data_IF_498040252470
#
_entry.id   IF_498040252470
#
_cell.length_a   1.000
_cell.length_b   1.000
_cell.length_c   1.000
_cell.angle_alpha   90.00
_cell.angle_beta   90.00
_cell.angle_gamma   90.00
#
_symmetry.space_group_name_H-M   'P 1'
#
loop_
_entity.id
_entity.type
_entity.pdbx_description
1 polymer ?
#
# COMPACT_ATOMS: atom_id res chain seq x y z
N UNK A 1 -4.87 -45.28 4.85
CA UNK A 1 -5.16 -44.12 4.53
C UNK A 1 -5.67 -43.10 4.86
N UNK A 2 -6.25 -42.73 6.51
CA UNK A 2 -6.64 -41.03 7.09
C UNK A 2 -5.53 -40.83 7.50
N UNK A 3 -4.16 -41.59 8.29
CA UNK A 3 -2.95 -40.93 8.28
C UNK A 3 -2.41 -39.95 7.50
N UNK A 4 -2.59 -40.38 6.22
CA UNK A 4 -1.68 -39.63 4.98
C UNK A 4 -2.32 -38.63 4.83
N UNK A 5 -4.10 -38.39 4.85
CA UNK A 5 -4.76 -37.02 4.90
C UNK A 5 -4.40 -36.17 5.95
N UNK A 6 -4.38 -36.65 7.19
CA UNK A 6 -4.09 -35.83 8.68
C UNK A 6 -2.50 -34.97 8.47
N UNK A 7 -1.84 -35.98 7.38
CA UNK A 7 0.04 -35.01 7.22
C UNK A 7 -0.39 -33.70 6.53
N UNK A 8 -0.76 -34.29 5.49
CA UNK A 8 -1.30 -33.24 4.57
C UNK A 8 -2.06 -31.93 4.70
N UNK A 9 -2.99 -32.59 6.03
CA UNK A 9 -3.86 -30.87 6.56
C UNK A 9 -2.72 -30.20 7.17
N UNK A 10 -1.73 -30.95 8.32
CA UNK A 10 -0.91 -30.17 9.21
C UNK A 10 0.00 -29.22 7.95
N UNK A 11 0.17 -29.96 7.40
CA UNK A 11 1.26 -28.99 6.37
C UNK A 11 0.42 -27.81 5.37
N UNK A 12 -0.77 -28.24 5.57
CA UNK A 12 -1.34 -27.27 4.52
C UNK A 12 -1.76 -25.85 5.32
N UNK A 13 -2.09 -26.51 6.61
CA UNK A 13 -2.34 -25.54 7.04
C UNK A 13 -1.12 -24.53 7.83
N UNK A 14 -0.02 -25.32 8.26
CA UNK A 14 1.09 -24.71 8.64
C UNK A 14 1.73 -23.89 7.35
N UNK A 15 1.15 -24.20 6.23
CA UNK A 15 2.00 -23.12 5.28
C UNK A 15 1.23 -21.70 4.93
N UNK A 16 -0.14 -22.17 5.15
CA UNK A 16 -0.88 -20.81 4.87
C UNK A 16 -0.97 -19.99 6.22
N UNK A 17 -0.54 -20.09 7.10
CA UNK A 17 -0.75 -19.15 8.76
C UNK A 17 -0.01 -18.55 8.56
N UNK A 18 1.32 -18.45 7.63
CA UNK A 18 2.16 -16.82 7.63
C UNK A 18 1.15 -16.12 6.86
N UNK A 19 0.51 -15.94 6.10
CA UNK A 19 -0.07 -15.46 5.78
C UNK A 19 -1.20 -14.30 6.81
N UNK A 20 -1.73 -14.76 7.37
CA UNK A 20 -3.06 -14.02 8.44
C UNK A 20 -2.09 -12.81 8.96
N UNK A 21 -1.06 -12.79 8.93
CA UNK A 21 -0.54 -11.67 9.78
C UNK A 21 0.24 -10.21 8.99
N UNK A 22 -0.10 -10.11 8.09
CA UNK A 22 0.29 -8.72 7.58
C UNK A 22 -0.77 -8.09 7.10
N UNK A 23 -0.87 -6.78 8.04
CA UNK A 23 -1.55 -5.69 8.53
C UNK A 23 -0.56 -4.17 8.97
N UNK A 24 -0.36 -3.94 8.39
CA UNK A 24 0.97 -2.88 8.94
C UNK A 24 -0.31 -1.46 8.59
N UNK A 25 -1.00 -1.25 10.10
CA UNK A 25 -1.10 -0.09 10.07
C UNK A 25 -0.02 1.42 10.92
N UNK A 26 -0.08 2.06 9.97
CA UNK A 26 0.96 3.26 9.97
C UNK A 26 0.08 4.57 10.23
N UNK A 27 0.39 4.62 11.63
CA UNK A 27 -0.08 5.78 12.54
C UNK A 27 1.26 7.01 11.99
N UNK A 28 0.78 7.89 11.09
CA UNK A 28 1.59 9.25 10.88
C UNK A 28 1.68 9.78 11.91
N UNK A 29 0.76 10.46 12.92
CA UNK A 29 0.18 11.52 13.95
C UNK A 29 1.65 11.04 14.95
N UNK A 30 2.51 10.29 15.02
CA UNK A 30 3.46 10.36 15.83
C UNK A 30 4.72 10.74 15.65
N UNK A 31 5.32 10.79 14.23
CA UNK A 31 6.04 10.69 13.14
C UNK A 31 6.17 11.82 12.01
N UNK A 32 4.85 12.84 11.93
CA UNK A 32 4.70 13.79 11.74
C UNK A 32 5.61 14.95 11.05
N UNK A 33 6.55 15.14 12.13
CA UNK A 33 8.13 16.09 11.80
C UNK A 33 8.49 15.70 10.72
N UNK A 34 8.40 14.01 10.49
CA UNK A 34 9.64 13.57 9.85
C UNK A 34 8.75 13.02 8.45
N UNK A 35 8.00 13.44 7.94
CA UNK A 35 6.92 13.46 7.16
C UNK A 35 7.62 14.59 5.84
N UNK A 36 8.08 14.09 4.72
CA UNK A 36 7.73 14.77 3.62
C UNK A 36 6.95 14.74 2.91
N UNK A 37 6.30 16.15 2.31
CA UNK A 37 4.98 16.32 1.12
C UNK A 37 5.43 16.81 -0.35
N UNK A 38 5.11 16.44 -0.85
CA UNK A 38 5.72 16.81 -2.41
C UNK A 38 4.55 16.45 -3.67
N UNK A 39 4.59 17.99 -4.38
CA UNK A 39 3.58 17.87 -5.71
C UNK A 39 4.45 17.15 -6.23
N UNK A 40 3.72 16.02 -6.92
CA UNK A 40 4.52 14.85 -8.16
C UNK A 40 3.64 15.65 -9.94
N UNK A 41 4.54 16.27 -10.54
CA UNK A 41 3.45 16.28 -12.04
C UNK A 41 3.54 15.08 -12.52
N UNK A 42 2.57 14.74 -13.13
CA UNK A 42 2.78 13.27 -13.88
C UNK A 42 2.02 14.24 -14.94
N UNK A 43 3.12 13.11 -16.25
CA UNK A 43 2.40 13.30 -17.51
C UNK A 43 1.39 12.80 -18.22
N UNK A 44 0.45 13.07 -19.41
CA UNK A 44 -0.15 12.53 -19.89
C UNK A 44 -0.27 10.89 -19.58
N UNK A 45 -1.59 10.35 -19.40
CA UNK A 45 -2.14 8.91 -19.31
C UNK A 45 -3.41 8.71 -20.28
N UNK A 46 -3.34 7.47 -20.00
CA UNK A 46 -4.67 6.59 -20.87
C UNK A 46 -5.83 6.68 -19.95
N UNK A 47 -5.53 7.07 -18.63
CA UNK A 47 -7.06 6.86 -17.88
C UNK A 47 -7.65 8.45 -18.30
N UNK A 48 -9.03 8.28 -18.44
CA UNK A 48 -10.08 9.66 -18.36
C UNK A 48 -9.36 10.94 -17.55
N UNK A 49 -9.32 10.67 -16.60
CA UNK A 49 -9.02 11.48 -15.35
C UNK A 49 -7.22 11.91 -15.56
N UNK A 50 -6.26 11.59 -16.33
CA UNK A 50 -5.01 11.24 -16.71
C UNK A 50 -4.77 12.39 -18.21
N UNK A 51 -5.86 12.40 -18.90
CA UNK A 51 -5.04 12.30 -20.38
C UNK A 51 -4.61 13.65 -20.55
N UNK A 52 -4.25 14.29 -20.02
CA UNK A 52 -4.00 15.87 -19.71
C UNK A 52 -3.03 16.11 -19.03
N UNK A 53 -2.33 14.92 -18.03
CA UNK A 53 -1.57 15.04 -17.49
C UNK A 53 -2.64 15.50 -15.98
N UNK A 54 -1.60 14.50 -15.09
CA UNK A 54 -2.44 15.34 -13.46
C UNK A 54 -1.56 15.53 -12.27
N UNK A 55 -1.99 15.99 -11.75
CA UNK A 55 -0.76 16.10 -10.19
C UNK A 55 -1.36 14.90 -9.31
N UNK A 56 -0.01 14.61 -8.20
CA UNK A 56 -0.29 13.54 -7.15
C UNK A 56 0.69 14.32 -6.21
N UNK A 57 -0.37 13.97 -4.78
CA UNK A 57 0.89 14.33 -3.55
C UNK A 57 1.62 12.68 -3.26
N UNK A 58 3.19 13.32 -2.90
CA UNK A 58 3.29 12.09 -2.23
C UNK A 58 4.27 12.44 -0.76
N UNK A 59 4.04 11.29 -0.25
CA UNK A 59 4.19 11.44 1.32
C UNK A 59 5.25 10.59 1.64
N UNK A 60 6.56 11.21 1.95
CA UNK A 60 7.61 9.89 1.92
C UNK A 60 7.49 10.65 3.76
N UNK A 61 7.54 9.78 4.75
CA UNK A 61 7.99 9.33 6.61
C UNK A 61 9.28 8.58 6.64
N UNK A 62 10.31 8.79 7.06
CA UNK A 62 11.29 8.18 7.23
C UNK A 62 11.85 7.33 8.40
N UNK A 63 10.82 7.63 9.67
CA UNK A 63 10.86 7.01 10.52
C UNK A 63 9.75 5.67 10.49
N UNK A 64 8.62 6.00 9.61
CA UNK A 64 7.89 4.47 9.33
C UNK A 64 8.13 4.01 8.22
N UNK A 65 9.32 3.93 7.19
CA UNK A 65 9.63 3.70 6.13
C UNK A 65 8.71 3.81 4.86
N UNK A 66 7.79 4.90 5.30
CA UNK A 66 5.95 4.73 4.29
C UNK A 66 6.53 5.75 3.19
N UNK A 67 6.43 5.38 1.71
CA UNK A 67 6.70 6.44 0.81
C UNK A 67 5.28 6.05 0.00
N UNK A 68 3.90 7.16 0.22
CA UNK A 68 2.89 6.82 -0.43
C UNK A 68 2.39 7.83 -1.49
N UNK A 69 2.25 8.24 -2.97
CA UNK A 69 2.22 8.39 -3.47
C UNK A 69 0.47 8.34 -3.87
N UNK A 70 -0.48 9.28 -3.79
CA UNK A 70 -2.25 9.75 -3.86
C UNK A 70 -2.33 10.52 -5.13
N UNK A 71 -3.25 10.55 -5.96
CA UNK A 71 -3.54 11.20 -6.79
C UNK A 71 -4.59 12.30 -6.21
N UNK A 72 -4.25 13.85 -6.78
CA UNK A 72 -4.79 15.27 -6.08
C UNK A 72 -5.23 15.78 -7.13
N UNK A 73 -6.44 16.11 -6.74
CA UNK A 73 -6.83 17.72 -7.45
C UNK A 73 -7.34 16.80 -8.76
N UNK A 74 -7.52 15.45 -9.02
CA UNK A 74 -9.15 14.85 -9.28
C UNK A 74 -10.67 15.63 -8.78
N UNK A 75 -11.69 15.22 -10.11
CA UNK A 75 -12.96 15.97 -9.90
C UNK A 75 -13.18 16.10 -8.52
N UNK A 76 -14.00 17.01 -8.10
CA UNK A 76 -15.16 17.20 -6.77
C UNK A 76 -16.48 16.98 -8.25
N UNK A 77 -17.26 16.30 -7.14
CA UNK A 77 -18.78 15.40 -7.60
C UNK A 77 -19.74 15.65 -7.01
#
# INVERSE_FOLDING_TARGET
MQQKYLIFRIVLFTTFLPFLTFGNNVDLSKNVRHSKISVLTCDPGNEIYSLFGHSALRIENSKNNLDLVVNWGLFEF
#
